data_IF_106910388193
#
_entry.id   IF_106910388193
#
_cell.length_a   1.000
_cell.length_b   1.000
_cell.length_c   1.000
_cell.angle_alpha   90.00
_cell.angle_beta   90.00
_cell.angle_gamma   90.00
#
_symmetry.space_group_name_H-M   'P 1'
#
loop_
_entity.id
_entity.type
_entity.pdbx_description
1 polymer ?
#
# COMPACT_ATOMS: atom_id res chain seq x y z
N UNK A 1 -14.09 -11.56 -4.70
CA UNK A 1 -12.21 -11.75 -4.80
C UNK A 1 -11.40 -11.20 -5.02
N UNK A 2 -10.68 -10.30 -4.45
CA UNK A 2 -9.43 -9.77 -5.18
C UNK A 2 -8.03 -10.11 -4.54
N UNK A 3 -7.98 -10.70 -6.57
CA UNK A 3 -6.44 -11.66 -6.73
C UNK A 3 -5.30 -11.08 -6.13
N UNK A 4 -4.54 -12.04 -6.24
CA UNK A 4 -3.19 -11.07 -6.18
C UNK A 4 -2.42 -10.27 -7.20
N UNK A 5 -1.64 -9.58 -6.83
CA UNK A 5 -1.06 -8.81 -7.81
C UNK A 5 0.46 -9.33 -8.14
N UNK A 6 0.69 -9.60 -9.45
CA UNK A 6 2.03 -10.06 -9.87
C UNK A 6 3.01 -9.22 -9.74
N UNK A 7 2.96 -8.03 -9.68
CA UNK A 7 3.65 -6.97 -9.98
C UNK A 7 3.59 -5.59 -9.77
N UNK A 8 5.09 -5.45 -9.14
CA UNK A 8 5.21 -3.81 -8.94
C UNK A 8 4.66 -2.88 -9.22
N UNK A 9 4.88 -2.83 -10.92
CA UNK A 9 4.20 -1.94 -11.80
C UNK A 9 2.75 -2.14 -11.79
N UNK A 10 1.95 -3.00 -11.82
CA UNK A 10 0.31 -3.32 -11.54
C UNK A 10 0.19 -2.79 -10.79
N UNK A 11 1.09 -3.01 -9.29
CA UNK A 11 0.44 -2.60 -7.77
C UNK A 11 0.47 -0.57 -8.28
N UNK A 12 1.17 -0.46 -8.19
CA UNK A 12 1.56 1.42 -8.64
C UNK A 12 0.79 1.87 -9.19
N UNK A 13 0.44 0.99 -10.88
CA UNK A 13 -0.96 1.33 -11.60
C UNK A 13 -2.12 1.35 -10.79
N UNK A 14 -2.68 0.46 -9.76
CA UNK A 14 -3.88 0.39 -9.47
C UNK A 14 -3.89 1.13 -8.17
N UNK A 15 -2.92 1.66 -7.91
CA UNK A 15 -2.45 2.93 -6.32
C UNK A 15 -2.88 3.81 -7.37
N UNK A 16 -2.49 4.66 -8.65
CA UNK A 16 -2.51 5.72 -9.24
C UNK A 16 -4.06 6.05 -9.72
N UNK A 17 -4.50 4.78 -9.98
CA UNK A 17 -5.92 5.22 -10.05
C UNK A 17 -7.24 4.86 -8.95
N UNK A 18 -6.21 5.06 -7.57
CA UNK A 18 -7.59 5.35 -6.83
C UNK A 18 -7.43 3.61 -5.68
N UNK A 19 -7.10 2.81 -6.50
CA UNK A 19 -7.31 1.72 -5.57
C UNK A 19 -6.50 1.50 -4.54
N UNK A 20 -6.69 0.74 -3.37
CA UNK A 20 -6.07 0.45 -2.04
C UNK A 20 -5.31 -0.90 -2.44
N UNK A 21 -4.32 -0.95 -2.05
CA UNK A 21 -3.21 -2.07 -2.07
C UNK A 21 -2.40 -2.36 -0.91
N UNK A 22 -3.01 -3.71 -0.69
CA UNK A 22 -2.35 -4.09 1.00
C UNK A 22 -1.23 -5.21 0.81
N UNK A 23 -0.44 -5.21 1.71
CA UNK A 23 0.81 -6.12 2.05
C UNK A 23 0.65 -6.28 3.48
N UNK A 24 1.45 -7.66 3.86
CA UNK A 24 2.14 -7.76 4.70
C UNK A 24 4.00 -7.83 4.92
N UNK A 25 4.30 -6.82 5.83
CA UNK A 25 5.47 -6.24 6.45
C UNK A 25 5.99 -7.06 7.53
N UNK A 26 7.35 -6.97 7.67
CA UNK A 26 7.75 -7.21 8.91
C UNK A 26 7.32 -6.62 10.31
N UNK A 27 7.11 -5.54 9.68
CA UNK A 27 6.57 -4.62 11.14
C UNK A 27 4.83 -4.47 11.26
N UNK A 28 4.10 -5.16 10.32
CA UNK A 28 2.75 -5.18 10.26
C UNK A 28 2.04 -5.27 8.90
N UNK A 29 1.18 -5.28 8.51
CA UNK A 29 0.04 -5.18 7.89
C UNK A 29 0.30 -3.97 7.05
N UNK A 30 0.63 -3.06 5.67
CA UNK A 30 0.62 -2.10 4.89
C UNK A 30 -0.46 -2.23 4.09
N UNK A 31 -0.65 -0.62 4.16
CA UNK A 31 -2.22 -0.46 3.39
C UNK A 31 -1.64 1.16 2.69
N UNK A 32 -1.51 0.94 1.22
CA UNK A 32 -1.14 1.65 0.18
C UNK A 32 -2.30 2.46 -0.31
N UNK A 33 -2.45 3.80 -0.42
CA UNK A 33 -3.56 4.42 -1.43
C UNK A 33 -2.73 5.85 -2.06
N UNK A 34 -3.69 6.29 -2.74
CA UNK A 34 -3.64 7.80 -3.30
C UNK A 34 -4.68 8.36 -2.75
N UNK A 35 -3.85 9.79 -2.06
CA UNK A 35 -5.18 10.53 -1.37
C UNK A 35 -5.62 11.75 -2.55
N UNK A 36 -4.44 12.31 -3.13
CA UNK A 36 -4.85 12.72 -4.73
C UNK A 36 -3.67 12.68 -5.15
N UNK A 37 -3.86 13.61 -6.69
CA UNK A 37 -2.32 13.89 -7.46
C UNK A 37 -1.25 13.61 -7.29
N UNK A 38 -0.37 12.82 -7.34
CA UNK A 38 1.34 12.74 -6.80
C UNK A 38 1.13 13.14 -5.21
N UNK A 39 0.10 12.57 -4.46
CA UNK A 39 0.13 12.54 -2.76
C UNK A 39 -0.53 11.23 -3.05
N UNK A 40 0.25 10.24 -2.22
CA UNK A 40 -0.01 8.82 -1.36
C UNK A 40 0.02 8.98 -0.39
N UNK A 41 -0.70 7.65 0.63
CA UNK A 41 -0.79 7.57 1.73
C UNK A 41 -0.65 6.09 2.29
N UNK A 42 0.74 5.97 3.28
CA UNK A 42 1.19 4.60 3.62
C UNK A 42 -0.02 4.60 5.08
N UNK A 43 -0.63 3.37 5.36
CA UNK A 43 -1.16 3.27 6.80
C UNK A 43 -0.56 1.57 7.15
N UNK A 44 0.26 1.76 8.08
CA UNK A 44 1.08 0.81 8.90
C UNK A 44 -0.16 0.50 10.11
N UNK A 45 -0.62 -1.07 10.32
CA UNK A 45 -0.98 -1.46 10.56
C UNK A 45 -0.37 -2.05 11.91
N UNK A 46 0.29 -1.45 13.23
CA UNK A 46 0.73 -2.67 14.04
C UNK A 46 0.22 -4.00 15.01
N UNK A 47 0.87 -4.91 14.80
CA UNK A 47 0.29 -5.75 15.70
C UNK A 47 0.12 -5.97 17.12
N UNK A 48 -1.29 -5.36 17.08
CA UNK A 48 -1.71 -4.90 18.95
C UNK A 48 -1.75 -3.81 18.55
N UNK A 49 -1.77 -3.01 17.97
CA UNK A 49 -2.25 -1.24 17.72
C UNK A 49 -3.59 -1.31 16.89
N UNK A 50 -4.82 -0.58 17.72
CA UNK A 50 -6.01 -0.34 17.02
C UNK A 50 -5.97 0.47 16.10
N UNK A 51 -5.15 1.12 15.90
CA UNK A 51 -5.08 2.80 14.80
C UNK A 51 -4.05 2.71 14.14
N UNK A 52 -3.85 2.59 13.10
CA UNK A 52 -3.09 2.92 11.75
C UNK A 52 -1.76 4.07 12.14
N UNK A 53 -0.73 3.67 12.09
CA UNK A 53 0.00 4.99 11.85
C UNK A 53 0.08 5.27 10.50
N UNK A 54 -0.41 6.92 10.11
CA UNK A 54 -0.59 7.35 8.68
C UNK A 54 0.44 7.71 8.25
N UNK A 55 1.26 7.58 7.19
CA UNK A 55 2.21 8.83 6.60
C UNK A 55 2.06 9.32 5.21
N UNK A 56 2.30 10.01 5.00
CA UNK A 56 2.34 10.89 3.34
C UNK A 56 3.55 10.81 2.87
N UNK A 57 3.31 9.75 1.88
CA UNK A 57 4.68 9.69 1.01
C UNK A 57 4.70 9.98 -0.12
N UNK A 58 5.65 10.58 -0.77
CA UNK A 58 6.21 10.26 -2.23
C UNK A 58 6.20 9.49 -2.64
N UNK A 59 5.90 9.65 -5.23
CA UNK A 59 6.56 8.67 -5.43
C UNK A 59 7.42 7.79 -5.27
N UNK A 60 8.59 8.49 -5.41
CA UNK A 60 9.76 7.17 -4.99
C UNK A 60 9.67 6.84 -3.96
N UNK A 61 9.44 7.07 -2.58
CA UNK A 61 8.93 6.28 -1.40
C UNK A 61 7.80 5.22 -1.76
N UNK A 62 6.92 5.46 -1.65
CA UNK A 62 5.88 4.46 -2.53
C UNK A 62 6.63 3.56 -3.56
N UNK A 63 7.46 3.74 -4.15
CA UNK A 63 8.26 2.78 -4.89
C UNK A 63 9.14 1.65 -3.95
N UNK A 64 9.44 2.64 -2.99
CA UNK A 64 10.95 2.02 -2.27
C UNK A 64 9.61 0.96 -0.95
N UNK A 65 8.62 1.35 -0.54
CA UNK A 65 7.78 0.97 0.34
C UNK A 65 7.30 -0.41 -0.60
N UNK A 66 7.19 -0.42 -1.63
CA UNK A 66 6.59 -1.96 -2.60
C UNK A 66 7.29 -3.01 -2.86
N UNK A 67 8.84 -2.28 -2.62
CA UNK A 67 9.88 -3.54 -2.75
C UNK A 67 9.63 -4.31 -1.28
N UNK A 68 9.33 -3.63 -0.41
CA UNK A 68 9.30 -4.75 1.26
C UNK A 68 8.02 -5.49 0.96
N UNK A 69 7.69 -5.73 0.26
CA UNK A 69 6.24 -6.29 0.32
C UNK A 69 6.41 -7.77 -0.54
N UNK A 70 5.94 -8.48 -0.10
CA UNK A 70 6.87 -10.27 -0.47
C UNK A 70 5.08 -10.60 -1.79
N UNK A 71 4.12 -10.10 -0.80
CA UNK A 71 2.73 -10.49 -1.79
C UNK A 71 1.90 -9.44 -1.63
N UNK A 72 0.97 -8.59 -2.70
CA UNK A 72 0.64 -7.73 -2.46
C UNK A 72 -1.02 -8.05 -3.27
N UNK A 73 -2.37 -7.11 -2.44
CA UNK A 73 -3.58 -7.54 -2.80
C UNK A 73 -4.28 -6.33 -2.93
N UNK A 74 -5.54 -6.63 -3.92
CA UNK A 74 -6.04 -5.16 -4.31
C UNK A 74 -6.95 -5.31 -2.56
N UNK A 75 -7.54 -4.08 -2.31
CA UNK A 75 -8.43 -4.74 -0.93
C UNK A 75 -9.62 -3.37 -1.50
N UNK A 76 -10.85 -3.93 -1.66
CA UNK A 76 -12.13 -3.42 -2.32
C UNK A 76 -12.50 -2.30 -1.34
N UNK A 77 -13.15 -1.57 -1.22
CA UNK A 77 -13.94 -0.51 -0.41
C UNK A 77 -14.76 -0.69 -0.46
#
# INVERSE_FOLDING_TARGET
>A
MSGPIETKIEAMKLINEGKMITFQSAEGKVQLRRKSKGVYESLLFHSGEEEPVIKKVKFPELAAILEQGEEWFLTEE
#
